data_IF_860637339655
#
_entry.id   IF_860637339655
#
_cell.length_a   1.000
_cell.length_b   1.000
_cell.length_c   1.000
_cell.angle_alpha   90.00
_cell.angle_beta   90.00
_cell.angle_gamma   90.00
#
_symmetry.space_group_name_H-M   'P 1'
#
loop_
_entity.id
_entity.type
_entity.pdbx_description
1 polymer ?
#
# COMPACT_ATOMS: atom_id res chain seq x y z
N UNK A 1 17.69 -2.39 7.09
CA UNK A 1 16.61 -3.17 7.89
C UNK A 1 16.73 -2.57 9.69
N UNK A 2 17.88 -2.10 9.43
CA UNK A 2 17.83 -1.84 11.07
C UNK A 2 17.19 -0.40 11.48
N UNK A 3 17.17 0.10 9.81
CA UNK A 3 16.18 1.38 10.40
C UNK A 3 14.76 1.19 10.29
N UNK A 4 13.63 0.33 10.60
CA UNK A 4 12.38 -0.31 10.40
C UNK A 4 12.25 -0.60 11.99
N UNK A 5 13.47 -1.31 12.42
CA UNK A 5 12.65 -2.05 14.09
C UNK A 5 13.39 -0.50 14.61
N UNK A 6 14.47 0.04 14.40
CA UNK A 6 14.30 0.91 15.18
C UNK A 6 13.51 1.96 15.32
N UNK A 7 12.75 2.39 14.18
CA UNK A 7 11.33 3.08 13.96
C UNK A 7 10.02 2.31 14.54
N UNK A 8 9.95 1.43 15.51
CA UNK A 8 9.09 0.51 15.72
C UNK A 8 8.16 -0.33 14.96
N UNK A 9 9.02 -1.46 14.60
CA UNK A 9 8.33 -2.49 13.76
C UNK A 9 9.75 -3.81 14.25
N UNK A 10 9.15 -3.93 15.80
CA UNK A 10 10.30 -5.07 16.66
C UNK A 10 9.97 -6.45 15.89
N UNK A 11 10.70 -7.72 16.27
CA UNK A 11 10.73 -8.95 15.49
C UNK A 11 9.82 -9.16 16.32
N UNK A 12 9.42 -8.67 17.48
CA UNK A 12 7.92 -9.59 18.29
C UNK A 12 7.10 -9.00 17.72
N UNK A 13 6.88 -7.86 17.09
CA UNK A 13 5.56 -7.38 16.28
C UNK A 13 5.84 -7.53 14.53
N UNK A 14 6.40 -8.31 14.30
CA UNK A 14 6.54 -9.38 13.00
C UNK A 14 5.98 -10.74 13.10
N UNK A 15 6.47 -10.81 14.38
CA UNK A 15 5.84 -12.38 14.76
C UNK A 15 4.32 -12.38 14.97
N UNK A 16 3.55 -10.86 15.86
CA UNK A 16 2.18 -11.29 15.97
C UNK A 16 1.64 -11.08 14.88
N UNK A 17 2.03 -10.01 14.12
CA UNK A 17 1.44 -9.80 12.55
C UNK A 17 1.37 -11.43 11.91
N UNK A 18 2.44 -12.06 11.49
CA UNK A 18 2.39 -13.28 11.19
C UNK A 18 1.23 -14.15 11.45
N UNK A 19 1.14 -14.32 13.28
CA UNK A 19 0.23 -14.91 13.73
C UNK A 19 -1.20 -14.78 12.83
N UNK A 20 -1.74 -13.22 12.97
CA UNK A 20 -2.75 -12.65 12.67
C UNK A 20 -3.01 -12.54 11.41
N UNK A 21 -2.43 -12.36 10.26
CA UNK A 21 -2.32 -11.92 9.21
C UNK A 21 -1.83 -13.21 8.17
N UNK A 22 -0.85 -14.29 8.81
CA UNK A 22 -0.47 -15.35 7.98
C UNK A 22 0.70 -14.41 7.78
N UNK A 23 1.89 -15.69 7.26
CA UNK A 23 3.37 -15.18 7.54
C UNK A 23 3.83 -14.86 5.70
N UNK A 24 3.15 -15.89 5.13
CA UNK A 24 2.98 -14.87 3.95
C UNK A 24 2.51 -14.22 3.49
N UNK A 25 2.01 -13.15 3.82
CA UNK A 25 1.32 -12.03 3.95
C UNK A 25 2.32 -10.84 4.15
N UNK A 26 2.54 -11.27 5.29
CA UNK A 26 3.63 -10.39 6.65
C UNK A 26 4.78 -10.15 5.87
N UNK A 27 5.41 -11.66 5.40
CA UNK A 27 7.03 -11.05 4.54
C UNK A 27 6.86 -10.64 3.66
N UNK A 28 5.71 -10.94 2.62
CA UNK A 28 5.74 -9.68 1.38
C UNK A 28 5.34 -8.45 1.44
N UNK A 29 4.77 -7.95 2.79
CA UNK A 29 4.43 -6.82 3.20
C UNK A 29 6.09 -6.41 4.03
N UNK A 30 6.88 -7.09 4.37
CA UNK A 30 8.36 -6.23 4.75
C UNK A 30 8.95 -6.70 3.95
N UNK A 31 9.22 -7.48 2.56
CA UNK A 31 9.74 -7.09 1.66
C UNK A 31 9.32 -6.19 0.78
N UNK A 32 8.25 -5.40 0.53
CA UNK A 32 7.54 -4.08 0.15
C UNK A 32 8.33 -3.00 1.12
N UNK A 33 8.27 -3.10 2.40
CA UNK A 33 8.58 -1.48 3.02
C UNK A 33 10.22 -1.77 2.92
N UNK A 34 11.11 -2.83 2.55
CA UNK A 34 12.04 -3.31 2.83
C UNK A 34 13.09 -2.84 1.41
N UNK A 35 12.35 -3.09 0.13
CA UNK A 35 12.80 -2.81 -1.42
C UNK A 35 12.42 -2.22 -2.06
N UNK A 36 11.00 -1.87 -2.05
CA UNK A 36 10.00 -1.20 -2.95
C UNK A 36 9.89 0.52 -2.42
N UNK A 37 9.75 1.49 -3.43
CA UNK A 37 9.35 2.62 -3.31
C UNK A 37 8.18 2.80 -2.97
N UNK A 38 7.85 3.62 -2.03
CA UNK A 38 6.40 3.82 -1.88
C UNK A 38 6.27 5.38 -1.69
N UNK A 39 4.81 5.70 -2.15
CA UNK A 39 5.02 7.20 -2.34
C UNK A 39 3.35 7.44 -1.88
N UNK A 40 3.15 8.35 -0.91
CA UNK A 40 2.18 8.86 -0.21
C UNK A 40 1.57 10.37 -1.48
N UNK A 41 0.63 10.33 -1.77
CA UNK A 41 0.03 11.47 -3.05
C UNK A 41 -1.07 12.19 -2.39
N UNK A 42 -1.31 13.43 -2.08
CA UNK A 42 -2.51 13.82 -1.50
C UNK A 42 -3.05 14.93 -2.60
N UNK A 43 -4.46 14.59 -3.12
CA UNK A 43 -5.02 15.85 -3.57
C UNK A 43 -5.30 17.14 -3.02
N UNK A 44 -4.50 18.02 -3.92
CA UNK A 44 -4.35 19.67 -3.24
C UNK A 44 -5.72 20.22 -2.63
N UNK A 45 -7.08 20.19 -3.15
CA UNK A 45 -8.16 20.78 -2.97
C UNK A 45 -9.18 20.03 -2.15
N UNK A 46 -9.38 18.41 -2.62
CA UNK A 46 -10.32 17.58 -1.89
C UNK A 46 -9.48 16.48 -0.53
N UNK A 47 -7.83 17.01 -0.15
CA UNK A 47 -7.32 15.93 0.87
C UNK A 47 -6.79 14.74 0.55
N UNK A 48 -7.62 13.98 -0.56
CA UNK A 48 -7.73 12.81 -1.14
C UNK A 48 -6.70 11.93 -1.37
N UNK A 49 -6.51 10.75 -1.07
CA UNK A 49 -5.00 10.37 -0.43
C UNK A 49 -5.20 8.89 -1.16
N UNK A 50 -3.79 9.10 -1.85
CA UNK A 50 -3.81 7.93 -2.77
C UNK A 50 -1.85 7.26 -2.66
N UNK A 51 -2.01 6.30 -2.48
CA UNK A 51 -0.43 5.69 -2.45
C UNK A 51 -0.28 4.77 -3.57
N UNK A 52 0.70 4.88 -3.64
CA UNK A 52 1.61 4.26 -4.86
C UNK A 52 2.67 3.29 -4.63
N UNK A 53 3.02 2.21 -4.60
CA UNK A 53 4.03 1.18 -4.62
C UNK A 53 5.07 0.54 -5.64
N UNK A 54 5.20 0.87 -6.09
CA UNK A 54 5.91 0.38 -7.20
C UNK A 54 7.74 -0.20 -7.12
N UNK A 55 7.53 -1.52 -7.85
CA UNK A 55 8.82 -2.07 -8.09
C UNK A 55 9.73 -1.64 -8.84
N UNK A 56 11.19 -1.74 -7.93
CA UNK A 56 12.58 -1.44 -9.14
C UNK A 56 12.78 -2.79 -10.03
N UNK A 57 12.03 -3.88 -9.65
CA UNK A 57 12.20 -5.08 -10.57
C UNK A 57 11.23 -5.02 -11.86
N UNK A 58 10.00 -4.50 -11.45
CA UNK A 58 8.77 -4.60 -12.87
C UNK A 58 7.83 -3.08 -12.67
N UNK A 59 7.93 -3.12 -14.03
CA UNK A 59 6.92 -1.80 -14.19
C UNK A 59 5.62 -1.57 -13.49
N UNK A 60 5.20 -2.10 -13.21
CA UNK A 60 4.09 -2.57 -11.92
C UNK A 60 4.34 -1.38 -10.78
N UNK A 61 2.84 -0.20 -11.32
CA UNK A 61 3.15 0.66 -9.97
C UNK A 61 1.60 -0.17 -9.21
N UNK A 62 1.75 -0.35 -8.19
CA UNK A 62 0.50 -0.63 -7.65
C UNK A 62 0.15 0.66 -6.90
N UNK A 63 -1.65 0.64 -7.14
CA UNK A 63 -1.74 2.00 -6.72
C UNK A 63 -2.89 1.13 -5.39
N UNK A 64 -3.04 2.29 -4.12
CA UNK A 64 -4.12 2.12 -3.14
C UNK A 64 -4.96 3.27 -2.66
N UNK A 65 -6.01 3.23 -3.04
CA UNK A 65 -6.91 4.28 -2.50
C UNK A 65 -7.31 4.05 -1.15
N UNK A 66 -7.13 5.13 -0.70
CA UNK A 66 -7.36 5.48 1.06
C UNK A 66 -7.89 6.95 1.04
N UNK A 67 -8.69 7.20 2.05
CA UNK A 67 -9.10 5.66 2.87
C UNK A 67 -10.78 5.22 3.66
N UNK A 68 -11.77 5.65 2.84
CA UNK A 68 -12.74 5.18 3.21
C UNK A 68 -12.76 3.82 1.99
N UNK A 69 -12.73 3.50 0.92
CA UNK A 69 -12.60 2.46 -0.06
C UNK A 69 -11.84 1.22 0.38
N UNK A 70 -10.87 1.93 1.11
CA UNK A 70 -9.24 0.75 0.77
C UNK A 70 -8.64 -0.01 -0.79
N UNK A 71 -9.26 0.39 -1.44
CA UNK A 71 -9.14 -0.23 -2.29
C UNK A 71 -7.33 -0.51 -3.20
N UNK A 72 -6.84 -1.55 -3.96
CA UNK A 72 -5.74 -2.14 -3.89
C UNK A 72 -5.85 -2.34 -5.68
N UNK A 73 -5.07 -1.94 -6.34
CA UNK A 73 -5.03 -2.35 -8.09
C UNK A 73 -4.34 -4.10 -8.29
N UNK A 74 -3.99 -4.44 -7.20
CA UNK A 74 -3.13 -5.76 -7.26
C UNK A 74 -4.44 -6.88 -7.49
N UNK A 75 -3.66 -8.20 -8.45
CA UNK A 75 -4.34 -8.68 -8.49
C UNK A 75 -5.11 -9.68 -6.98
N UNK A 76 -4.00 -10.20 -5.99
CA UNK A 76 -4.63 -10.59 -4.90
C UNK A 76 -5.30 -9.80 -4.04
N UNK A 77 -5.60 -8.59 -4.09
CA UNK A 77 -6.77 -7.87 -3.85
C UNK A 77 -8.28 -8.42 -4.29
N UNK A 78 -8.28 -8.23 -5.85
CA UNK A 78 -9.33 -8.47 -6.99
C UNK A 78 -10.17 -9.79 -6.06
N UNK A 79 -9.00 -10.44 -6.44
CA UNK A 79 -9.20 -12.24 -5.84
C UNK A 79 -9.57 -12.62 -4.65
N UNK A 80 -8.86 -12.39 -3.66
CA UNK A 80 -8.81 -12.64 -2.50
C UNK A 80 -9.72 -12.01 -1.25
N UNK A 81 -9.67 -10.53 -1.95
CA UNK A 81 -10.60 -9.81 -1.23
C UNK A 81 -11.92 -9.42 -1.70
N UNK A 82 -11.95 -9.00 -2.83
CA UNK A 82 -13.47 -8.85 -3.62
C UNK A 82 -14.09 -9.97 -3.93
N UNK A 83 -13.63 -11.24 -4.52
CA UNK A 83 -14.30 -11.95 -5.07
C UNK A 83 -14.52 -13.31 -4.40
N UNK A 84 -13.48 -13.56 -3.42
CA UNK A 84 -13.39 -14.99 -2.75
C UNK A 84 -13.61 -14.98 -1.11
N UNK A 85 -13.00 -13.49 -0.85
CA UNK A 85 -13.85 -13.08 0.57
C UNK A 85 -12.51 -14.12 2.03
N UNK A 86 -11.29 -14.06 0.99
CA UNK A 86 -10.51 -15.26 2.22
C UNK A 86 -9.64 -14.55 3.02
N UNK A 87 -9.40 -13.38 2.41
CA UNK A 87 -8.35 -11.89 3.26
C UNK A 87 -9.10 -10.73 2.99
N UNK A 88 -9.12 -9.87 4.32
CA UNK A 88 -9.99 -8.65 4.27
C UNK A 88 -8.43 -7.28 3.56
N UNK A 89 -7.77 -7.58 2.97
CA UNK A 89 -6.46 -6.98 2.56
C UNK A 89 -5.51 -7.60 1.95
N UNK A 90 -4.88 -6.81 1.19
CA UNK A 90 -3.38 -7.51 0.36
C UNK A 90 -2.60 -6.94 1.23
N UNK A 91 -1.20 -7.47 0.96
CA UNK A 91 -0.06 -6.67 0.82
C UNK A 91 0.38 -5.54 1.08
N UNK A 92 -0.15 -4.76 -0.24
CA UNK A 92 -0.31 -3.11 -0.23
C UNK A 92 -0.88 -2.41 0.75
N UNK A 93 -2.35 -2.99 0.89
CA UNK A 93 -2.83 -1.99 2.39
C UNK A 93 -2.19 -2.55 3.13
N UNK A 94 -1.64 -3.68 3.31
CA UNK A 94 -0.96 -3.87 5.15
C UNK A 94 0.31 -2.87 5.29
N UNK A 95 1.24 -2.86 4.42
CA UNK A 95 1.89 -1.97 3.97
C UNK A 95 1.70 -0.22 4.09
N UNK A 96 0.49 0.10 4.00
CA UNK A 96 0.05 1.21 3.96
C UNK A 96 -0.32 1.56 5.56
N UNK A 97 -1.24 0.84 6.39
CA UNK A 97 -1.60 0.64 7.35
C UNK A 97 -0.35 0.94 8.00
N UNK A 98 0.73 0.34 7.66
CA UNK A 98 2.04 0.44 8.43
C UNK A 98 2.89 1.56 8.46
N UNK A 99 2.60 2.30 7.26
CA UNK A 99 3.54 3.37 6.62
C UNK A 99 2.46 4.50 7.67
N UNK A 100 1.74 4.37 8.04
CA UNK A 100 0.76 5.71 8.45
C UNK A 100 0.63 5.54 10.19
N UNK A 101 1.01 4.21 10.32
CA UNK A 101 1.01 4.18 11.94
C UNK A 101 2.31 4.57 12.00
N UNK A 102 4.12 3.85 11.54
CA UNK A 102 4.81 4.77 11.55
C UNK A 102 4.88 6.19 11.48
N UNK A 103 4.10 7.01 10.36
CA UNK A 103 4.36 8.21 10.42
C UNK A 103 3.89 8.89 11.72
N UNK A 104 2.32 8.53 12.27
CA UNK A 104 2.15 8.59 13.47
C UNK A 104 2.73 8.95 14.55
N UNK A 105 3.58 7.84 14.61
CA UNK A 105 4.98 7.64 15.86
C UNK A 105 5.77 8.59 15.39
N UNK A 106 6.38 8.31 14.32
CA UNK A 106 7.61 9.08 13.73
C UNK A 106 6.88 9.96 12.70
N UNK A 107 6.69 11.27 12.59
CA UNK A 107 6.82 11.85 11.07
C UNK A 107 7.40 12.33 10.74
N UNK A 108 9.16 11.93 10.91
CA UNK A 108 10.27 11.24 10.29
C UNK A 108 10.47 10.51 9.45
N UNK A 109 9.51 9.73 9.46
CA UNK A 109 9.89 8.00 8.93
C UNK A 109 10.31 8.49 7.20
N UNK A 110 10.87 7.93 6.89
CA UNK A 110 11.87 8.17 5.69
C UNK A 110 11.30 6.67 5.03
N UNK A 111 9.94 5.56 5.14
CA UNK A 111 9.52 4.54 4.43
C UNK A 111 8.89 4.99 3.49
N UNK A 112 7.90 6.16 3.29
CA UNK A 112 7.77 6.55 1.70
C UNK A 112 7.69 7.92 1.95
N UNK A 113 7.57 8.62 0.80
CA UNK A 113 7.93 9.91 -0.14
C UNK A 113 6.18 10.25 0.08
N UNK A 114 6.55 11.61 0.53
CA UNK A 114 4.72 12.76 0.43
C UNK A 114 5.25 13.55 -0.42
N UNK A 115 3.97 13.73 -1.49
CA UNK A 115 4.03 14.32 -3.07
C UNK A 115 2.59 14.89 -3.00
N UNK A 116 2.21 16.53 -2.83
CA UNK A 116 1.02 16.89 -3.67
C UNK A 116 0.92 16.88 -4.55
N UNK A 117 -0.44 16.40 -5.44
CA UNK A 117 -0.63 16.41 -6.48
C UNK A 117 -2.12 17.42 -6.87
N UNK A 118 -2.26 17.67 -8.00
CA UNK A 118 -3.60 18.68 -8.37
C UNK A 118 -5.01 17.50 -8.50
N UNK A 119 -6.04 17.81 -8.52
CA UNK A 119 -7.15 16.93 -8.78
C UNK A 119 -6.91 16.09 -9.83
N UNK A 120 -6.70 17.02 -11.19
CA UNK A 120 -6.88 16.13 -12.11
C UNK A 120 -5.63 15.02 -12.21
N UNK A 121 -4.68 15.01 -11.95
CA UNK A 121 -3.62 14.34 -11.60
C UNK A 121 -4.08 12.59 -10.88
N UNK A 122 -4.48 13.10 -9.54
CA UNK A 122 -5.58 12.25 -9.05
C UNK A 122 -7.03 11.61 -9.69
N UNK A 123 -7.51 12.17 -10.77
CA UNK A 123 -8.63 11.38 -11.16
C UNK A 123 -7.82 10.64 -11.89
N UNK A 124 -7.22 11.13 -12.60
CA UNK A 124 -6.22 10.18 -13.68
C UNK A 124 -5.55 8.99 -13.10
N UNK A 125 -4.80 9.07 -11.76
CA UNK A 125 -4.88 7.99 -11.19
C UNK A 125 -6.14 7.14 -10.87
N UNK A 126 -7.55 7.04 -10.06
CA UNK A 126 -8.50 6.51 -10.34
C UNK A 126 -9.20 5.84 -11.47
N UNK A 127 -8.96 6.51 -12.84
CA UNK A 127 -9.19 6.14 -14.09
C UNK A 127 -8.30 4.55 -14.56
N UNK A 128 -7.00 4.58 -14.23
CA UNK A 128 -6.00 3.61 -14.26
C UNK A 128 -6.84 2.48 -13.49
N UNK A 129 -6.90 2.63 -12.14
CA UNK A 129 -7.44 2.00 -11.17
C UNK A 129 -8.72 0.72 -11.44
N UNK A 130 -9.23 2.00 -11.95
CA UNK A 130 -10.99 1.71 -11.96
C UNK A 130 -11.31 0.69 -13.29
N UNK A 131 -10.41 1.32 -14.73
CA UNK A 131 -10.54 0.96 -15.60
C UNK A 131 -9.98 0.07 -16.47
N UNK A 132 -8.51 0.55 -15.83
CA UNK A 132 -7.57 -0.91 -16.28
C UNK A 132 -8.15 -2.54 -15.81
N UNK A 133 -8.93 -2.60 -14.80
CA UNK A 133 -9.33 -3.60 -13.81
C UNK A 133 -10.55 -4.01 -15.01
N UNK A 134 -10.87 -3.59 -16.17
CA UNK A 134 -11.83 -4.32 -16.86
C UNK A 134 -11.66 -4.54 -18.38
N UNK A 135 -10.23 -4.08 -18.13
CA UNK A 135 -9.73 -4.49 -20.17
C UNK A 135 -8.68 -6.15 -19.98
N UNK A 136 -8.89 -6.73 -19.15
CA UNK A 136 -7.95 -7.97 -19.12
C UNK A 136 -8.65 -8.77 -20.21
N UNK A 137 -8.36 -9.31 -21.12
CA UNK A 137 -8.57 -10.31 -22.62
C UNK A 137 -9.75 -11.96 -21.62
N UNK A 138 -10.33 -11.85 -21.99
CA UNK A 138 -10.74 -13.09 -22.16
C UNK A 138 -10.26 -13.93 -22.74
#
# INVERSE_FOLDING_TARGET
MQDIEEKGLTPDLWIFLSTICGDKLVKSTKNILTKESITKNFARTTHRELWTVSSSKSSANYIIISPKAFHCSCQAFKNNTLLNHTSPFCKHILTVYICKALYKNNPNTTQFVSNEIDDEAFARYLEKVFYDSEREPK
#
